data_IF_191914336423
#
_entry.id   IF_191914336423
#
_cell.length_a   1.000
_cell.length_b   1.000
_cell.length_c   1.000
_cell.angle_alpha   90.00
_cell.angle_beta   90.00
_cell.angle_gamma   90.00
#
_symmetry.space_group_name_H-M   'P 1'
#
loop_
_entity.id
_entity.type
_entity.pdbx_description
1 polymer ?
#
# COMPACT_ATOMS: atom_id res chain seq x y z
N UNK A 1 6.37 -32.55 -4.17
CA UNK A 1 5.37 -32.52 -2.92
C UNK A 1 5.48 -31.38 -1.97
N UNK A 2 5.59 -29.46 -2.45
CA UNK A 2 5.48 -28.39 -1.64
C UNK A 2 4.62 -28.37 -0.69
N UNK A 3 4.90 -28.71 0.76
CA UNK A 3 4.18 -28.79 2.21
C UNK A 3 3.84 -27.10 1.97
N UNK A 4 2.46 -26.96 2.88
CA UNK A 4 2.25 -25.15 2.89
C UNK A 4 3.23 -24.91 3.73
N UNK A 5 3.68 -24.13 3.25
CA UNK A 5 4.79 -22.86 3.35
C UNK A 5 4.13 -22.11 4.72
N UNK A 6 5.01 -22.43 5.38
CA UNK A 6 4.67 -21.88 6.92
C UNK A 6 5.13 -20.09 7.02
N UNK A 7 4.09 -19.53 7.84
CA UNK A 7 3.67 -18.28 7.53
C UNK A 7 5.15 -17.82 8.15
N UNK A 8 5.40 -15.89 7.89
CA UNK A 8 6.75 -15.06 8.17
C UNK A 8 7.56 -15.77 7.10
N UNK A 9 8.45 -15.44 7.59
CA UNK A 9 10.61 -15.53 6.76
C UNK A 9 11.19 -16.16 7.72
N UNK A 10 12.33 -16.72 6.88
CA UNK A 10 13.58 -17.69 7.76
C UNK A 10 14.02 -16.69 8.58
N UNK A 11 14.03 -15.78 8.59
CA UNK A 11 14.54 -14.41 9.28
C UNK A 11 13.82 -14.27 10.93
N UNK A 12 12.38 -14.33 10.88
CA UNK A 12 11.84 -14.52 11.75
C UNK A 12 11.83 -15.47 12.49
N UNK A 13 11.76 -16.77 11.84
CA UNK A 13 11.71 -18.01 12.63
C UNK A 13 13.02 -18.73 13.23
N UNK A 14 14.43 -17.93 12.87
CA UNK A 14 15.50 -17.71 13.23
C UNK A 14 15.57 -16.81 14.47
N UNK A 15 15.23 -15.62 14.66
CA UNK A 15 14.89 -14.89 15.66
C UNK A 15 13.82 -15.60 16.61
N UNK A 16 12.79 -16.15 16.17
CA UNK A 16 11.48 -17.13 17.44
C UNK A 16 12.43 -18.35 17.74
N UNK A 17 13.26 -18.78 17.00
CA UNK A 17 14.08 -20.08 17.95
C UNK A 17 15.00 -19.14 19.21
N UNK A 18 15.97 -18.30 18.07
CA UNK A 18 16.83 -18.18 19.19
C UNK A 18 15.99 -17.07 20.44
N UNK A 19 15.39 -16.54 20.43
CA UNK A 19 14.75 -16.01 21.30
C UNK A 19 13.63 -16.71 22.23
N UNK A 20 13.35 -18.17 22.08
CA UNK A 20 12.48 -18.95 22.27
C UNK A 20 10.94 -18.67 22.47
N UNK A 21 10.64 -18.01 21.30
CA UNK A 21 9.52 -17.47 21.06
C UNK A 21 8.79 -18.13 20.44
N UNK A 22 8.71 -19.49 19.62
CA UNK A 22 8.60 -20.27 18.13
C UNK A 22 6.89 -20.27 19.06
N UNK A 23 6.83 -21.29 19.81
CA UNK A 23 5.44 -21.08 20.66
C UNK A 23 4.22 -20.37 19.98
N UNK A 24 4.83 -19.00 20.90
CA UNK A 24 3.87 -17.69 20.62
C UNK A 24 4.04 -17.39 19.20
N UNK A 25 4.75 -17.49 18.56
CA UNK A 25 4.70 -17.14 17.33
C UNK A 25 3.35 -18.06 16.42
N UNK A 26 4.03 -19.04 16.34
CA UNK A 26 3.00 -20.37 15.85
C UNK A 26 1.30 -19.92 16.16
N UNK A 27 1.55 -19.29 17.65
CA UNK A 27 -0.29 -19.38 18.05
C UNK A 27 -0.71 -17.72 17.62
N UNK A 28 -0.13 -17.10 17.26
CA UNK A 28 -0.44 -15.47 16.58
C UNK A 28 -0.66 -16.16 14.82
N UNK A 29 0.16 -16.86 14.59
CA UNK A 29 -0.38 -16.99 13.10
C UNK A 29 -1.44 -18.46 12.57
N UNK A 30 -1.62 -19.23 13.42
CA UNK A 30 -3.05 -20.15 13.41
C UNK A 30 -4.12 -19.13 13.89
N UNK A 31 -4.26 -18.55 14.68
CA UNK A 31 -5.18 -17.67 14.62
C UNK A 31 -5.60 -16.20 14.83
N UNK A 32 -4.40 -15.80 14.37
CA UNK A 32 -4.65 -14.18 13.65
C UNK A 32 -4.24 -14.16 12.16
N UNK A 33 -3.30 -14.64 11.78
CA UNK A 33 -3.32 -14.89 10.43
C UNK A 33 -4.28 -15.54 9.03
N UNK A 34 -5.05 -14.15 8.32
CA UNK A 34 -5.88 -15.19 7.04
C UNK A 34 -5.61 -15.13 5.33
N UNK A 35 -5.53 -16.05 5.29
CA UNK A 35 -4.92 -15.89 3.58
C UNK A 35 -6.23 -15.72 2.88
N UNK A 36 -7.35 -14.37 3.50
CA UNK A 36 -7.63 -14.08 2.65
C UNK A 36 -8.26 -12.81 3.60
N UNK A 37 -9.20 -11.93 3.54
CA UNK A 37 -10.25 -11.02 3.99
C UNK A 37 -11.18 -11.67 4.44
N UNK A 38 -11.46 -12.04 5.71
CA UNK A 38 -13.00 -11.98 6.28
C UNK A 38 -14.05 -10.82 5.93
N UNK A 39 -15.33 -11.34 6.14
CA UNK A 39 -16.34 -10.55 5.94
C UNK A 39 -15.95 -9.06 6.96
N UNK A 40 -15.65 -9.29 8.42
CA UNK A 40 -15.15 -7.57 9.34
C UNK A 40 -14.16 -7.22 8.64
N UNK A 41 -12.94 -7.70 8.21
CA UNK A 41 -11.58 -6.89 7.41
C UNK A 41 -12.47 -6.54 6.25
N UNK A 42 -12.97 -6.99 5.44
CA UNK A 42 -13.82 -5.76 4.32
C UNK A 42 -14.79 -5.06 4.93
N UNK A 43 -15.58 -4.94 5.61
CA UNK A 43 -16.07 -4.02 6.14
C UNK A 43 -15.25 -2.95 7.03
N UNK A 44 -14.19 -3.46 7.63
CA UNK A 44 -12.74 -2.58 8.63
C UNK A 44 -12.69 -1.51 7.10
N UNK A 45 -12.27 -2.41 5.91
CA UNK A 45 -11.52 -1.38 4.86
C UNK A 45 -12.52 -0.42 3.71
N UNK A 46 -13.76 -0.95 4.42
CA UNK A 46 -14.73 -0.30 3.51
C UNK A 46 -14.83 1.24 4.18
N UNK A 47 -14.47 1.28 5.57
CA UNK A 47 -14.97 2.45 6.15
C UNK A 47 -13.50 3.53 6.68
N UNK A 48 -13.17 3.19 5.63
CA UNK A 48 -11.62 3.73 6.41
C UNK A 48 -11.53 4.98 4.71
N UNK A 49 -10.55 5.65 5.29
CA UNK A 49 -10.65 7.28 4.63
C UNK A 49 -8.65 7.08 3.99
N UNK A 50 -8.21 6.46 4.92
CA UNK A 50 -6.56 6.29 4.24
C UNK A 50 -5.71 4.96 4.75
N UNK A 51 -4.93 4.44 3.54
CA UNK A 51 -4.26 3.86 4.09
C UNK A 51 -2.57 4.02 3.93
N UNK A 52 -1.59 3.20 4.83
CA UNK A 52 -0.09 3.61 4.74
C UNK A 52 0.40 2.14 3.41
N UNK A 53 1.19 2.55 2.76
CA UNK A 53 1.65 1.40 1.72
C UNK A 53 3.21 0.99 1.97
N UNK A 54 3.65 0.20 1.73
CA UNK A 54 5.16 -0.40 2.01
C UNK A 54 5.49 -1.14 0.68
N UNK A 55 6.62 -0.69 0.02
CA UNK A 55 6.88 -1.05 -1.16
C UNK A 55 8.37 -1.39 -0.78
N UNK A 56 9.01 -1.73 -2.15
CA UNK A 56 10.58 -2.15 -1.91
C UNK A 56 11.09 -1.97 -3.96
N UNK A 57 12.39 -1.48 -3.65
CA UNK A 57 12.38 -1.43 -5.30
C UNK A 57 13.48 -3.08 -5.45
N UNK A 58 13.46 -3.51 -6.51
CA UNK A 58 14.11 -4.98 -6.47
C UNK A 58 15.17 -5.01 -6.08
N UNK A 59 15.93 -4.09 -5.13
CA UNK A 59 17.24 -3.68 -4.08
C UNK A 59 16.94 -4.20 -3.38
N UNK A 60 15.71 -3.61 -2.52
CA UNK A 60 14.85 -3.96 -1.13
C UNK A 60 15.58 -2.19 -0.71
N UNK A 61 15.31 -1.06 -1.32
CA UNK A 61 15.45 0.11 -1.12
C UNK A 61 13.98 0.63 -1.13
N UNK A 62 13.65 0.36 0.44
CA UNK A 62 11.96 0.67 1.05
C UNK A 62 11.43 1.80 0.91
N UNK A 63 10.70 2.54 0.33
CA UNK A 63 9.34 3.23 1.02
C UNK A 63 7.93 3.33 1.38
N UNK A 64 8.00 3.67 2.25
CA UNK A 64 6.48 4.30 3.07
C UNK A 64 6.01 5.39 2.91
N UNK A 65 4.65 5.27 2.29
CA UNK A 65 3.51 6.45 1.27
C UNK A 65 2.02 6.11 1.83
N UNK A 66 1.36 7.34 2.04
CA UNK A 66 0.22 7.17 2.54
C UNK A 66 -0.75 7.49 1.30
N UNK A 67 -2.08 6.64 1.14
CA UNK A 67 -3.04 7.22 0.35
C UNK A 67 -4.06 7.51 1.29
N UNK A 68 -4.79 8.45 0.38
CA UNK A 68 -6.20 9.21 1.68
C UNK A 68 -7.23 9.57 0.42
N UNK A 69 -8.36 9.07 0.58
CA UNK A 69 -9.68 8.95 -0.17
C UNK A 69 -10.99 9.21 0.75
N UNK A 70 -12.04 9.38 0.07
CA UNK A 70 -12.86 9.40 0.83
C UNK A 70 -13.34 7.44 1.29
N UNK A 71 -14.13 7.31 2.26
CA UNK A 71 -14.42 6.20 3.08
C UNK A 71 -14.67 5.18 1.62
N UNK A 72 -14.20 3.97 1.47
CA UNK A 72 -14.50 3.08 0.72
C UNK A 72 -13.41 3.35 -1.15
N UNK A 73 -12.80 4.59 -0.60
CA UNK A 73 -11.82 4.23 -2.07
C UNK A 73 -10.83 3.25 -2.60
N UNK A 74 -10.29 2.43 -1.01
CA UNK A 74 -10.17 1.53 -1.27
C UNK A 74 -11.25 0.12 -1.18
N UNK A 75 -11.37 -0.51 -2.58
CA UNK A 75 -12.44 -1.34 -2.53
C UNK A 75 -12.01 -2.59 -2.65
N UNK A 76 -12.91 -3.55 -1.63
CA UNK A 76 -12.50 -4.97 -1.43
C UNK A 76 -13.59 -5.89 -2.46
N UNK A 77 -12.42 -6.04 -3.87
CA UNK A 77 -13.74 -7.01 -5.10
C UNK A 77 -14.14 -8.42 -4.59
N UNK A 78 -13.36 -9.29 -3.87
CA UNK A 78 -13.50 -10.36 -2.87
C UNK A 78 -13.20 -10.34 -1.80
N UNK A 79 -12.74 -11.60 -1.13
CA UNK A 79 -12.01 -12.25 0.39
C UNK A 79 -10.54 -12.20 -0.31
N UNK A 80 -10.03 -12.10 -1.41
CA UNK A 80 -8.89 -12.34 -1.92
C UNK A 80 -8.62 -11.27 -2.58
N UNK A 81 -9.32 -10.38 -3.04
CA UNK A 81 -8.60 -8.99 -3.51
C UNK A 81 -9.19 -7.51 -3.18
N UNK A 82 -8.03 -6.73 -3.25
CA UNK A 82 -8.51 -5.38 -2.86
C UNK A 82 -8.06 -4.70 -4.73
N UNK A 83 -8.58 -3.89 -4.46
CA UNK A 83 -8.09 -2.28 -5.60
C UNK A 83 -8.30 -1.01 -4.78
N UNK A 84 -7.60 -0.03 -5.67
CA UNK A 84 -7.51 1.22 -5.23
C UNK A 84 -7.09 2.42 -6.30
N UNK A 85 -7.25 3.31 -6.32
CA UNK A 85 -6.80 4.20 -7.85
C UNK A 85 -5.74 4.71 -6.89
N UNK A 86 -4.71 5.01 -8.21
CA UNK A 86 -3.67 5.98 -8.36
C UNK A 86 -3.58 7.38 -8.97
N UNK A 87 -3.65 8.05 -8.44
CA UNK A 87 -4.25 9.88 -9.28
C UNK A 87 -2.63 10.52 -9.61
N UNK A 88 -2.83 11.88 -10.39
CA UNK A 88 -1.92 12.17 -11.23
C UNK A 88 -1.37 12.69 -9.58
N UNK A 89 0.45 12.57 -9.28
CA UNK A 89 0.92 13.09 -8.11
C UNK A 89 2.17 14.30 -8.89
N UNK A 90 2.83 14.25 -8.07
CA UNK A 90 4.39 14.77 -7.79
C UNK A 90 5.30 14.67 -9.12
N UNK A 91 4.32 13.48 -9.54
CA UNK A 91 5.21 12.50 -10.84
C UNK A 91 6.41 11.61 -10.50
N UNK A 92 7.34 11.76 -8.94
CA UNK A 92 8.20 10.58 -8.58
C UNK A 92 7.61 9.51 -8.60
N UNK A 93 6.11 9.19 -9.08
CA UNK A 93 5.55 7.24 -9.26
C UNK A 93 6.50 6.52 -8.62
N UNK A 94 6.43 6.82 -7.02
CA UNK A 94 8.01 5.69 -6.07
C UNK A 94 7.39 4.46 -5.46
N UNK A 95 5.78 4.71 -5.31
CA UNK A 95 5.06 3.47 -5.01
C UNK A 95 5.12 2.34 -6.13
N UNK A 96 4.63 2.78 -7.21
CA UNK A 96 4.35 2.57 -8.77
C UNK A 96 5.02 2.35 -9.52
N UNK A 97 6.36 2.76 -9.25
CA UNK A 97 7.71 2.42 -9.98
C UNK A 97 8.32 0.75 -8.99
N UNK A 98 8.08 0.94 -7.87
CA UNK A 98 8.98 -0.29 -6.86
C UNK A 98 7.68 -1.69 -7.38
N UNK A 99 6.70 -1.03 -7.29
CA UNK A 99 5.73 -2.09 -7.90
C UNK A 99 6.11 -2.91 -9.23
N UNK A 100 6.56 -1.99 -9.90
CA UNK A 100 6.82 -2.61 -11.91
C UNK A 100 8.12 -3.71 -11.53
N UNK A 101 8.96 -3.36 -10.27
CA UNK A 101 10.53 -4.07 -10.15
C UNK A 101 10.02 -5.23 -9.27
N UNK A 102 9.37 -5.36 -7.94
CA UNK A 102 9.01 -5.90 -7.19
C UNK A 102 7.25 -5.56 -6.67
N UNK A 103 6.79 -6.60 -7.17
CA UNK A 103 5.30 -6.70 -6.91
C UNK A 103 4.48 -7.21 -5.33
N UNK A 104 5.62 -7.26 -4.92
CA UNK A 104 5.14 -7.34 -3.20
C UNK A 104 4.82 -5.49 -2.31
N UNK A 105 3.78 -5.44 -1.81
CA UNK A 105 2.79 -4.55 -1.00
C UNK A 105 2.16 -4.68 0.08
N UNK A 106 2.62 -4.17 1.17
CA UNK A 106 2.28 -4.21 2.05
C UNK A 106 1.27 -3.50 2.77
N UNK A 107 0.26 -3.46 3.18
CA UNK A 107 -1.16 -2.47 3.63
C UNK A 107 -1.60 -2.67 4.76
N UNK A 108 -0.97 -1.17 5.46
CA UNK A 108 -1.67 -0.74 6.91
C UNK A 108 -2.48 0.39 6.80
N UNK A 109 -4.32 -0.33 7.15
CA UNK A 109 -5.14 0.37 7.92
C UNK A 109 -5.33 0.50 9.02
N UNK A 110 -5.37 1.64 9.40
CA UNK A 110 -5.34 2.55 10.63
C UNK A 110 -6.83 3.12 11.11
N UNK A 111 -7.46 2.68 12.14
CA UNK A 111 -8.48 3.25 13.09
C UNK A 111 -8.09 3.80 14.17
N UNK A 112 -7.87 5.14 14.30
CA UNK A 112 -7.07 5.75 15.60
C UNK A 112 -8.52 6.03 16.61
N UNK A 113 -9.72 6.24 16.35
CA UNK A 113 -11.07 6.77 15.90
C UNK A 113 -12.19 6.40 16.99
N UNK A 114 -12.45 5.14 16.50
CA UNK A 114 -13.75 4.32 16.99
C UNK A 114 -13.21 3.11 17.30
N UNK A 115 -12.84 1.98 16.55
CA UNK A 115 -11.94 0.95 17.15
C UNK A 115 -10.30 0.86 17.85
N UNK A 116 -9.53 1.90 17.64
CA UNK A 116 -8.39 2.02 17.91
C UNK A 116 -7.43 0.33 17.58
N UNK A 117 -8.11 0.07 16.14
CA UNK A 117 -7.01 -0.97 15.83
C UNK A 117 -6.37 -0.70 14.53
N UNK A 118 -5.73 -1.43 13.91
CA UNK A 118 -5.21 -1.65 12.58
C UNK A 118 -5.65 -3.52 12.07
N UNK A 119 -5.47 -3.46 10.40
CA UNK A 119 -5.46 -4.16 9.53
C UNK A 119 -3.71 -4.57 8.49
N UNK A 120 -3.19 -5.18 8.80
CA UNK A 120 -2.63 -5.78 7.64
C UNK A 120 -2.94 -6.20 6.69
N UNK A 121 -2.65 -6.23 5.62
CA UNK A 121 -2.97 -6.81 4.51
C UNK A 121 -1.39 -7.02 3.45
N UNK A 122 -1.10 -7.98 3.16
CA UNK A 122 0.47 -8.33 2.30
C UNK A 122 -0.08 -8.90 1.27
N UNK A 123 0.04 -9.01 0.25
CA UNK A 123 0.03 -9.62 -1.13
C UNK A 123 0.70 -8.91 -1.91
N UNK A 124 0.72 -9.73 -3.13
CA UNK A 124 1.09 -9.65 -4.62
C UNK A 124 0.50 -8.57 -5.40
N UNK A 125 1.13 -7.46 -6.40
CA UNK A 125 0.42 -6.11 -6.86
C UNK A 125 0.15 -6.35 -8.36
N UNK A 126 -0.60 -5.81 -9.50
CA UNK A 126 -0.83 -5.58 -10.73
C UNK A 126 -1.13 -4.37 -10.79
N UNK A 127 -0.61 -3.50 -11.71
CA UNK A 127 -1.40 -1.83 -12.42
C UNK A 127 -2.02 -2.59 -13.75
N UNK A 128 -2.90 -1.33 -13.37
CA UNK A 128 -4.01 -1.38 -14.45
C UNK A 128 -4.57 0.00 -14.90
N UNK A 129 -4.65 0.07 -15.88
CA UNK A 129 -5.26 1.05 -16.38
C UNK A 129 -6.85 1.26 -16.01
N UNK A 130 -7.51 2.32 -16.27
CA UNK A 130 -8.88 2.63 -15.93
C UNK A 130 -9.71 1.61 -16.75
N UNK A 131 -9.30 1.58 -18.05
CA UNK A 131 -9.88 0.66 -19.20
C UNK A 131 -9.74 -0.67 -18.61
N UNK A 132 -8.77 -1.06 -18.57
CA UNK A 132 -8.51 -2.37 -18.44
C UNK A 132 -8.81 -2.78 -17.31
N UNK A 133 -9.23 -2.18 -15.91
CA UNK A 133 -9.50 -3.13 -14.88
C UNK A 133 -11.56 -2.88 -14.79
N UNK A 134 -11.73 -1.94 -15.07
CA UNK A 134 -13.22 -1.97 -15.76
C UNK A 134 -13.57 -2.76 -16.39
N UNK A 135 -12.63 -3.45 -17.62
CA UNK A 135 -13.08 -4.57 -18.45
C UNK A 135 -13.78 -5.67 -17.25
N UNK A 136 -13.24 -5.85 -16.10
CA UNK A 136 -13.47 -6.89 -15.29
C UNK A 136 -14.62 -6.37 -14.17
N UNK A 137 -14.19 -5.17 -13.68
CA UNK A 137 -15.36 -4.74 -12.70
C UNK A 137 -15.93 -3.57 -13.44
N UNK A 138 -17.05 -3.54 -14.07
CA UNK A 138 -17.44 -2.25 -14.34
C UNK A 138 -18.49 -1.67 -13.67
N UNK A 139 -18.54 -1.68 -12.32
CA UNK A 139 -18.99 -1.08 -10.81
C UNK A 139 -17.97 -0.66 -10.08
N UNK A 140 -16.62 -0.47 -10.31
CA UNK A 140 -16.06 0.28 -9.81
C UNK A 140 -16.03 1.81 -9.64
N UNK A 141 -16.30 2.53 -8.67
CA UNK A 141 -16.68 3.89 -8.59
C UNK A 141 -15.67 4.68 -9.62
N UNK A 142 -16.66 5.82 -10.13
CA UNK A 142 -15.85 6.67 -11.07
C UNK A 142 -14.91 7.79 -10.64
N UNK A 143 -15.44 7.89 -9.53
CA UNK A 143 -14.87 9.36 -9.00
C UNK A 143 -14.73 8.61 -7.38
N UNK A 144 -13.74 8.45 -6.98
CA UNK A 144 -13.28 7.92 -6.12
C UNK A 144 -12.02 9.11 -4.78
N UNK A 145 -12.55 10.20 -6.09
CA UNK A 145 -12.13 11.42 -4.93
C UNK A 145 -12.48 13.17 -6.31
N UNK A 146 -13.01 14.07 -5.62
CA UNK A 146 -14.01 14.95 -5.89
C UNK A 146 -12.80 15.81 -7.19
N UNK A 147 -12.93 15.66 -8.37
CA UNK A 147 -12.64 16.27 -9.46
C UNK A 147 -11.15 15.38 -10.21
N UNK A 148 -10.72 13.96 -9.39
CA UNK A 148 -9.73 13.48 -9.87
C UNK A 148 -10.02 11.96 -10.39
N UNK A 149 -9.47 12.06 -11.91
CA UNK A 149 -9.29 10.62 -12.44
C UNK A 149 -7.91 9.89 -12.27
N UNK A 150 -8.48 8.46 -12.02
CA UNK A 150 -7.48 7.56 -11.66
C UNK A 150 -6.71 7.35 -12.96
N UNK A 151 -5.32 7.91 -13.05
CA UNK A 151 -4.68 7.39 -14.03
C UNK A 151 -3.69 6.34 -14.20
N UNK A 152 -3.91 5.24 -13.25
CA UNK A 152 -3.58 4.05 -12.52
C UNK A 152 -4.58 3.07 -11.60
N UNK A 153 -4.74 1.85 -11.60
CA UNK A 153 -5.47 1.39 -10.16
C UNK A 153 -4.64 0.30 -9.95
N UNK A 154 -4.35 -0.36 -8.83
CA UNK A 154 -3.53 -1.09 -7.84
C UNK A 154 -4.57 -2.32 -7.76
N UNK A 155 -4.24 -3.50 -8.48
CA UNK A 155 -5.03 -4.66 -7.52
C UNK A 155 -4.07 -5.20 -7.06
N UNK A 156 -4.06 -5.59 -5.41
CA UNK A 156 -3.47 -6.68 -4.67
C UNK A 156 -4.47 -7.58 -4.93
N UNK A 157 -3.73 -9.03 -5.02
CA UNK A 157 -3.98 -10.36 -4.80
C UNK A 157 -3.52 -10.80 -3.08
N UNK A 158 -4.42 -11.03 -1.82
CA UNK A 158 -4.08 -10.64 -0.59
C UNK A 158 -3.06 -12.52 -0.62
N UNK A 159 -2.30 -12.13 0.00
CA UNK A 159 -1.42 -13.77 0.67
C UNK A 159 -1.62 -13.96 1.90
N UNK A 160 -1.88 -12.49 2.72
CA UNK A 160 -2.24 -12.79 4.63
C UNK A 160 -2.78 -11.54 4.48
N UNK A 161 -3.63 -11.29 5.84
CA UNK A 161 -4.10 -10.33 6.68
C UNK A 161 -4.47 -11.05 8.01
N UNK A 162 -4.24 -9.55 8.62
CA UNK A 162 -3.87 -9.83 10.53
C UNK A 162 -4.31 -8.93 11.10
N UNK A 163 -4.71 -8.85 11.96
CA UNK A 163 -5.00 -7.50 12.82
C UNK A 163 -3.71 -6.81 13.52
N UNK A 164 -3.37 -5.29 13.59
CA UNK A 164 -2.61 -4.41 14.63
C UNK A 164 -3.58 -4.39 15.88
N UNK A 165 -2.92 -5.05 16.91
CA UNK A 165 -4.03 -4.65 18.52
C UNK A 165 -3.91 -3.42 19.08
N UNK A 166 -4.73 -3.19 19.26
CA UNK A 166 -4.95 -1.36 19.96
C UNK A 166 -4.32 -1.07 21.19
N UNK A 167 -3.31 -1.53 21.56
CA UNK A 167 -2.83 -1.73 22.75
C UNK A 167 -2.26 -0.19 22.83
N UNK A 168 -1.34 0.14 21.88
CA UNK A 168 -0.79 2.14 21.63
C UNK A 168 -0.82 2.58 20.53
N UNK A 169 -2.35 2.47 20.12
CA UNK A 169 -3.07 3.21 19.05
C UNK A 169 -3.57 4.15 19.92
N UNK A 170 -2.78 5.55 19.35
CA UNK A 170 -3.22 6.65 20.24
C UNK A 170 -5.25 6.89 19.55
N UNK A 171 -6.01 7.82 20.35
CA UNK A 171 -7.06 8.09 20.09
C UNK A 171 -6.79 9.79 19.66
N UNK A 172 -7.14 9.35 18.28
CA UNK A 172 -7.19 10.99 17.05
C UNK A 172 -8.86 11.57 17.37
N UNK A 173 -8.86 12.56 17.16
CA UNK A 173 -10.15 13.71 16.97
C UNK A 173 -9.80 14.43 15.93
N UNK A 174 -10.86 14.40 14.95
CA UNK A 174 -10.66 15.06 13.64
C UNK A 174 -11.00 16.72 14.11
N UNK A 175 -9.97 17.17 14.08
CA UNK A 175 -10.28 18.53 13.92
C UNK A 175 -10.03 19.38 12.43
N UNK A 176 -11.23 20.53 12.46
CA UNK A 176 -11.64 21.20 11.28
C UNK A 176 -10.12 21.52 10.93
N UNK A 177 -9.83 21.44 9.60
CA UNK A 177 -8.69 22.16 9.20
C UNK A 177 -9.17 23.67 8.95
N UNK A 178 -7.83 24.38 9.60
CA UNK A 178 -8.25 25.67 9.64
C UNK A 178 -8.23 26.39 8.56
N UNK A 179 -9.52 27.50 8.42
CA UNK A 179 -9.75 28.27 7.43
C UNK A 179 -9.42 29.72 7.93
N UNK A 180 -8.59 29.95 8.00
CA UNK A 180 -7.65 31.32 8.35
C UNK A 180 -6.93 32.43 7.48
N UNK A 181 -7.26 33.25 7.43
CA UNK A 181 -6.60 34.20 5.99
C UNK A 181 -5.41 34.73 6.03
N UNK A 182 -4.96 33.50 7.26
CA UNK A 182 -3.49 33.90 7.15
C UNK A 182 -2.71 32.53 6.50
N UNK A 183 -3.75 31.42 5.83
CA UNK A 183 -2.76 31.02 5.00
C UNK A 183 -2.63 31.16 3.78
N UNK A 184 -1.82 32.28 3.43
CA UNK A 184 -1.60 32.76 2.31
C UNK A 184 0.48 32.68 2.46
N UNK A 185 0.90 31.52 3.54
CA UNK A 185 2.39 31.16 3.52
C UNK A 185 2.35 29.50 4.43
N UNK A 186 1.40 28.46 3.74
CA UNK A 186 1.88 27.04 4.12
C UNK A 186 3.28 27.15 3.55
N UNK A 187 4.60 26.58 4.29
CA UNK A 187 5.50 26.44 3.49
C UNK A 187 6.10 25.60 2.60
N UNK A 188 6.38 25.53 1.26
CA UNK A 188 6.61 24.81 0.37
C UNK A 188 7.01 23.71 1.13
N UNK A 189 6.81 22.60 0.07
CA UNK A 189 7.22 21.00 0.82
C UNK A 189 8.78 20.74 1.51
N UNK A 190 9.52 21.71 0.26
CA UNK A 190 11.35 22.09 0.35
C UNK A 190 11.72 23.24 1.57
N UNK A 191 10.48 23.75 2.64
CA UNK A 191 11.04 24.90 3.41
C UNK A 191 10.94 23.62 4.96
N UNK A 192 10.34 22.83 4.45
CA UNK A 192 10.79 21.29 5.95
C UNK A 192 11.83 20.85 6.22
N UNK A 193 12.34 20.88 6.56
CA UNK A 193 13.96 20.19 7.10
C UNK A 193 14.86 21.02 6.27
N UNK A 194 14.97 22.64 6.62
CA UNK A 194 15.85 23.32 5.78
C UNK A 194 17.27 22.95 5.58
N UNK A 195 17.81 21.65 4.88
CA UNK A 195 19.33 21.69 4.39
C UNK A 195 19.52 21.31 3.30
N UNK A 196 20.69 21.67 2.92
CA UNK A 196 21.03 21.59 1.19
C UNK A 196 21.27 20.61 0.82
N UNK A 197 20.21 20.16 0.19
CA UNK A 197 20.27 18.88 -0.59
C UNK A 197 21.71 18.61 -1.61
N UNK A 198 22.25 17.76 -1.25
CA UNK A 198 23.47 17.06 -2.26
C UNK A 198 23.10 17.47 -3.53
N UNK A 199 24.05 18.07 -4.23
CA UNK A 199 24.18 18.21 -5.48
C UNK A 199 23.97 16.69 -6.26
N UNK A 200 23.33 16.68 -6.58
CA UNK A 200 23.19 15.22 -7.69
C UNK A 200 23.39 15.38 -8.64
N UNK A 201 24.70 14.96 -9.10
CA UNK A 201 25.34 14.88 -10.10
C UNK A 201 24.60 14.44 -11.21
N UNK A 202 24.03 15.12 -11.78
CA UNK A 202 22.73 14.53 -13.15
C UNK A 202 23.54 13.52 -13.89
N UNK A 203 23.39 12.41 -13.20
CA UNK A 203 23.40 10.72 -13.90
C UNK A 203 23.22 11.13 -15.42
N UNK A 204 24.34 11.14 -16.69
CA UNK A 204 24.05 11.04 -18.37
C UNK A 204 22.89 10.05 -17.95
N UNK A 205 21.58 10.76 -18.49
CA UNK A 205 20.64 9.73 -18.93
C UNK A 205 21.15 8.39 -19.37
N UNK A 206 21.58 7.25 -18.72
CA UNK A 206 21.51 6.42 -19.19
C UNK A 206 21.25 6.13 -20.50
N UNK A 207 22.13 6.35 -21.49
CA UNK A 207 21.87 5.89 -23.22
C UNK A 207 20.70 4.90 -23.56
N UNK A 208 19.56 5.62 -24.12
CA UNK A 208 18.93 4.91 -24.95
C UNK A 208 19.35 3.25 -25.17
N UNK A 209 19.00 2.61 -24.72
CA UNK A 209 19.21 0.97 -25.07
C UNK A 209 18.12 0.21 -25.60
N UNK A 210 18.08 0.88 -26.62
CA UNK A 210 17.44 0.04 -28.27
C UNK A 210 17.25 -1.35 -27.32
N UNK A 211 16.17 -1.31 -26.96
CA UNK A 211 15.83 -3.09 -26.65
C UNK A 211 15.13 -3.15 -24.99
N UNK A 212 15.09 -1.95 -24.36
CA UNK A 212 14.28 -1.85 -22.68
C UNK A 212 13.25 -2.63 -23.22
N UNK A 213 12.28 -3.37 -22.87
CA UNK A 213 10.65 -4.12 -22.63
C UNK A 213 9.79 -2.79 -22.35
N UNK A 214 8.60 -2.32 -23.03
CA UNK A 214 8.32 -1.22 -22.53
C UNK A 214 7.99 -1.07 -21.42
N UNK A 215 7.33 -0.46 -20.31
CA UNK A 215 6.33 -0.59 -19.01
C UNK A 215 5.84 -1.56 -18.78
N UNK A 216 4.93 -1.26 -20.19
CA UNK A 216 3.64 -2.09 -20.63
C UNK A 216 4.12 -3.68 -20.84
N UNK A 217 5.22 -3.92 -21.26
CA UNK A 217 5.74 -5.45 -21.06
C UNK A 217 6.47 -5.76 -20.37
N UNK A 218 6.52 -5.08 -18.97
CA UNK A 218 7.04 -5.56 -17.85
C UNK A 218 6.07 -5.70 -16.83
N UNK A 219 5.04 -5.08 -16.94
CA UNK A 219 3.34 -5.91 -16.72
C UNK A 219 3.00 -6.81 -17.23
N UNK A 220 3.77 -8.13 -16.63
CA UNK A 220 3.36 -9.41 -17.25
C UNK A 220 1.33 -9.56 -16.95
N UNK A 221 0.96 -9.55 -17.96
CA UNK A 221 -0.58 -9.58 -18.64
C UNK A 221 -0.45 -11.31 -19.07
N UNK A 222 -0.63 -12.03 -18.88
CA UNK A 222 -0.94 -13.70 -18.70
C UNK A 222 -2.29 -13.73 -18.90
N UNK A 223 -2.88 -14.07 -19.90
CA UNK A 223 -4.01 -14.09 -20.11
C UNK A 223 -4.57 -14.84 -19.52
#
# INVERSE_FOLDING_TARGET
MNGPETPGSSGEHLLQQQLGTTDRAAVFYDRQVHPYLTPAMREFIARQNMVFLSTADSRGACDASFRAGPPGFCVSLDDRSLTYPEYRGNGVLASAGNMTENPQLGMLFMDFTHDHIGLHVNGTVRLYTDHEIRAWYPLLPTETAPGRQPHLWVHLTVEEAYVHCSKHIPHLEPAPRPRSATQRSRPKDSAYFPEPLPVHQASEPAGAEAGRPSWRDRLRIRP
#
